data_IF_648634502340
#
_entry.id   IF_648634502340
#
_cell.length_a   1.000
_cell.length_b   1.000
_cell.length_c   1.000
_cell.angle_alpha   90.00
_cell.angle_beta   90.00
_cell.angle_gamma   90.00
#
_symmetry.space_group_name_H-M   'P 1'
#
loop_
_entity.id
_entity.type
_entity.pdbx_description
1 polymer ?
#
# COMPACT_ATOMS: atom_id res chain seq x y z
N UNK A 1 -2.25 32.19 26.98
CA UNK A 1 -2.89 31.84 25.70
C UNK A 1 -2.72 31.89 24.67
N UNK A 2 -2.87 31.46 23.70
CA UNK A 2 -2.20 30.65 22.27
C UNK A 2 -2.34 29.39 22.35
N UNK A 3 -3.72 28.57 22.01
CA UNK A 3 -3.43 27.72 21.49
C UNK A 3 -3.77 27.90 19.98
N UNK A 4 -3.16 27.74 19.37
CA UNK A 4 -3.46 27.67 17.61
C UNK A 4 -3.62 26.25 17.04
N UNK A 5 -4.69 25.78 16.31
CA UNK A 5 -5.61 24.99 16.10
C UNK A 5 -4.37 24.14 15.09
N UNK A 6 -4.70 22.81 15.40
CA UNK A 6 -3.88 22.07 15.00
C UNK A 6 -4.92 21.00 14.07
N UNK A 7 -5.77 21.58 13.73
CA UNK A 7 -7.11 20.61 13.29
C UNK A 7 -7.30 21.08 11.57
N UNK A 8 -6.32 21.55 11.07
CA UNK A 8 -6.31 21.87 9.23
C UNK A 8 -5.32 21.30 8.33
N UNK A 9 -4.27 20.33 9.15
CA UNK A 9 -3.28 20.03 8.25
C UNK A 9 -3.74 18.07 7.83
N UNK A 10 -4.49 17.55 7.73
CA UNK A 10 -5.38 16.25 7.52
C UNK A 10 -6.25 16.19 6.44
N UNK A 11 -6.81 17.33 5.88
CA UNK A 11 -7.67 17.34 4.59
C UNK A 11 -7.25 17.35 3.29
N UNK A 12 -6.11 16.87 2.85
CA UNK A 12 -5.50 16.84 1.53
C UNK A 12 -5.19 16.25 0.77
N UNK A 13 -5.30 15.33 1.10
CA UNK A 13 -5.28 13.89 -0.06
C UNK A 13 -6.28 12.56 0.11
N UNK A 14 -7.86 13.45 0.06
CA UNK A 14 -8.57 12.68 -1.18
C UNK A 14 -9.06 12.95 -2.22
N UNK A 15 -8.20 12.79 -3.16
CA UNK A 15 -8.21 12.95 -4.21
C UNK A 15 -9.96 12.59 -4.91
N UNK A 16 -11.01 13.27 -4.59
CA UNK A 16 -12.33 13.26 -5.13
C UNK A 16 -11.68 12.46 -6.88
N UNK A 17 -11.74 11.19 -6.93
CA UNK A 17 -11.72 10.88 -8.28
C UNK A 17 -12.81 10.37 -8.77
N UNK A 18 -13.52 11.84 -9.58
CA UNK A 18 -14.48 11.68 -10.48
C UNK A 18 -14.40 11.02 -11.99
N UNK A 19 -14.46 9.51 -12.26
CA UNK A 19 -14.14 8.90 -13.44
C UNK A 19 -14.26 10.19 -14.85
N UNK A 20 -13.29 10.03 -15.71
CA UNK A 20 -13.53 10.97 -17.12
C UNK A 20 -13.98 10.06 -17.36
N UNK A 21 -14.86 10.44 -18.74
CA UNK A 21 -15.89 9.92 -19.22
C UNK A 21 -14.96 9.16 -20.54
N UNK A 22 -15.27 7.40 -20.55
CA UNK A 22 -14.56 6.86 -21.88
C UNK A 22 -14.09 7.58 -23.36
N UNK A 23 -13.04 7.88 -23.41
CA UNK A 23 -12.83 8.32 -24.76
C UNK A 23 -11.83 6.92 -24.15
N UNK A 24 -11.83 5.55 -25.16
CA UNK A 24 -10.74 4.68 -25.30
C UNK A 24 -9.47 5.23 -25.71
N UNK A 25 -8.47 5.48 -24.52
CA UNK A 25 -7.32 6.36 -25.39
C UNK A 25 -6.49 5.09 -25.64
N UNK A 26 -6.42 4.77 -27.09
CA UNK A 26 -5.47 3.65 -27.95
C UNK A 26 -4.05 3.62 -27.33
N UNK A 27 -4.12 2.74 -26.15
CA UNK A 27 -3.01 2.42 -25.65
C UNK A 27 -1.32 2.63 -26.98
N UNK A 28 -0.59 3.05 -26.81
CA UNK A 28 0.95 2.54 -27.19
C UNK A 28 1.04 1.39 -27.12
N UNK A 29 1.83 0.13 -28.22
CA UNK A 29 1.39 -1.25 -28.17
C UNK A 29 3.12 -1.32 -27.14
N UNK A 30 3.88 -0.39 -26.96
CA UNK A 30 4.87 -0.83 -26.05
C UNK A 30 4.19 -0.35 -24.53
N UNK A 31 3.48 0.55 -24.27
CA UNK A 31 2.84 0.59 -23.18
C UNK A 31 1.34 -0.37 -22.90
N UNK A 32 0.89 -1.18 -24.01
CA UNK A 32 0.32 -2.31 -23.62
C UNK A 32 1.47 -3.51 -23.19
N UNK A 33 2.43 -4.04 -23.79
CA UNK A 33 3.43 -5.00 -23.50
C UNK A 33 3.79 -4.75 -22.15
N UNK A 34 4.54 -3.22 -21.35
CA UNK A 34 4.90 -3.35 -20.55
C UNK A 34 3.66 -3.09 -19.18
N UNK A 35 2.59 -3.29 -19.69
CA UNK A 35 1.35 -3.08 -18.26
C UNK A 35 1.55 -4.91 -18.19
N UNK A 36 1.20 -5.71 -19.54
CA UNK A 36 1.06 -7.16 -19.59
C UNK A 36 2.04 -7.83 -18.53
N UNK A 37 3.30 -7.27 -19.09
CA UNK A 37 4.53 -7.85 -18.33
C UNK A 37 4.50 -7.90 -17.01
N UNK A 38 4.24 -6.86 -16.47
CA UNK A 38 3.85 -5.86 -15.15
C UNK A 38 3.18 -6.62 -14.77
N UNK A 39 1.71 -7.15 -14.82
CA UNK A 39 0.24 -7.83 -13.95
C UNK A 39 1.08 -9.12 -13.63
N UNK A 40 1.83 -9.64 -14.90
CA UNK A 40 2.28 -11.23 -14.26
C UNK A 40 3.62 -11.28 -13.93
N UNK A 41 4.46 -10.14 -13.58
CA UNK A 41 5.32 -10.18 -12.95
C UNK A 41 4.75 -10.20 -11.49
N UNK A 42 3.89 -9.23 -11.26
CA UNK A 42 3.42 -8.74 -9.69
C UNK A 42 2.56 -10.05 -8.93
N UNK A 43 1.93 -10.27 -10.09
CA UNK A 43 0.84 -12.14 -9.90
C UNK A 43 1.95 -13.07 -9.94
N UNK A 44 3.01 -13.36 -10.17
CA UNK A 44 4.11 -14.26 -10.04
C UNK A 44 4.79 -13.91 -8.76
N UNK A 45 5.50 -12.86 -8.55
CA UNK A 45 6.35 -12.62 -7.60
C UNK A 45 5.96 -11.91 -6.34
N UNK A 46 4.85 -11.42 -6.47
CA UNK A 46 4.08 -10.49 -5.57
C UNK A 46 4.79 -9.33 -4.85
N UNK A 47 5.63 -9.12 -5.81
CA UNK A 47 6.38 -7.65 -5.97
C UNK A 47 6.11 -6.01 -6.63
N UNK A 48 6.60 -5.29 -6.31
CA UNK A 48 5.96 -4.24 -7.49
C UNK A 48 7.29 -4.48 -8.53
N UNK A 49 6.32 -4.08 -9.59
CA UNK A 49 7.05 -4.49 -10.92
C UNK A 49 7.75 -3.04 -11.34
N UNK A 50 8.56 -3.06 -11.89
CA UNK A 50 9.87 -2.39 -12.47
C UNK A 50 9.30 -1.85 -14.30
N UNK A 51 9.22 -1.25 -14.74
CA UNK A 51 9.07 -0.42 -15.70
C UNK A 51 10.17 0.48 -16.21
N UNK A 52 11.16 0.19 -17.24
CA UNK A 52 12.00 1.00 -17.50
C UNK A 52 11.75 2.00 -19.44
N UNK A 53 12.57 2.37 -19.79
CA UNK A 53 12.94 2.88 -21.29
C UNK A 53 11.04 3.38 -21.93
N UNK A 54 10.91 3.74 -21.11
CA UNK A 54 8.96 4.75 -21.40
C UNK A 54 9.23 6.29 -21.73
N UNK A 55 8.72 6.65 -22.68
CA UNK A 55 8.60 7.58 -23.59
C UNK A 55 7.88 8.87 -22.41
N UNK A 56 8.03 10.25 -21.87
CA UNK A 56 6.86 11.05 -21.62
C UNK A 56 5.99 10.53 -21.70
N UNK A 57 5.17 10.72 -22.97
CA UNK A 57 3.72 10.31 -23.29
C UNK A 57 3.31 8.62 -22.97
N UNK A 58 4.22 7.51 -23.13
CA UNK A 58 4.20 6.20 -22.82
C UNK A 58 3.90 6.37 -21.28
N UNK A 59 4.82 6.94 -20.36
CA UNK A 59 4.79 6.82 -19.21
C UNK A 59 3.50 7.92 -18.78
N UNK A 60 2.81 8.98 -19.07
CA UNK A 60 1.42 9.44 -18.93
C UNK A 60 0.47 8.09 -19.24
N UNK A 61 0.32 7.42 -20.48
CA UNK A 61 -0.78 6.51 -20.56
C UNK A 61 -0.68 5.72 -19.40
N UNK A 62 0.63 4.90 -19.24
CA UNK A 62 0.70 4.09 -18.16
C UNK A 62 0.09 4.43 -16.52
N UNK A 63 0.75 5.75 -16.32
CA UNK A 63 0.26 6.56 -15.28
C UNK A 63 -1.69 6.48 -15.07
N UNK A 64 -1.88 6.79 -15.87
CA UNK A 64 -3.42 7.17 -16.74
C UNK A 64 -4.57 5.98 -16.67
N UNK A 65 -3.57 4.75 -17.27
CA UNK A 65 -4.37 3.20 -16.94
C UNK A 65 -4.09 2.65 -15.31
N UNK A 66 -3.35 2.62 -14.50
CA UNK A 66 -3.39 2.53 -13.50
C UNK A 66 -4.12 3.38 -12.24
N UNK A 67 -4.04 4.49 -12.59
CA UNK A 67 -4.89 5.31 -12.06
C UNK A 67 -6.49 5.10 -12.39
N UNK A 68 -6.88 4.82 -13.17
CA UNK A 68 -8.33 4.33 -13.16
C UNK A 68 -8.71 2.90 -13.15
N UNK A 69 -7.73 2.03 -12.39
CA UNK A 69 -7.92 0.76 -11.99
C UNK A 69 -8.19 0.80 -10.19
N UNK A 70 -7.42 2.23 -10.10
CA UNK A 70 -7.86 2.65 -7.90
C UNK A 70 -7.03 1.18 -7.31
N UNK A 71 -6.11 0.32 -7.69
CA UNK A 71 -5.86 -0.56 -6.95
C UNK A 71 -4.17 -0.67 -6.99
N UNK A 72 -3.52 0.31 -7.75
CA UNK A 72 -2.21 0.26 -7.97
C UNK A 72 -1.76 1.78 -7.67
N UNK A 73 -0.37 1.91 -7.10
CA UNK A 73 0.07 3.05 -7.28
C UNK A 73 1.74 3.19 -8.34
N UNK A 74 1.35 4.40 -8.67
CA UNK A 74 2.85 4.64 -10.00
C UNK A 74 3.67 5.39 -9.41
N UNK A 75 4.83 5.44 -9.08
CA UNK A 75 5.79 6.36 -8.53
C UNK A 75 6.91 5.74 -9.69
N UNK A 76 7.71 7.25 -10.46
CA UNK A 76 9.08 7.36 -10.62
C UNK A 76 10.04 7.97 -9.82
N UNK A 77 11.27 7.09 -9.99
CA UNK A 77 12.32 7.56 -9.23
C UNK A 77 13.75 7.79 -10.56
N UNK A 78 14.64 8.48 -10.70
CA UNK A 78 15.50 9.13 -11.50
C UNK A 78 16.55 8.08 -10.40
N UNK A 79 16.96 7.59 -11.64
CA UNK A 79 18.36 6.90 -11.19
C UNK A 79 19.17 7.08 -12.55
N UNK A 80 20.15 8.49 -11.62
CA UNK A 80 21.07 9.48 -13.17
C UNK A 80 20.45 9.76 -14.04
N UNK A 81 20.34 8.91 -15.27
CA UNK A 81 20.32 9.13 -16.70
C UNK A 81 18.69 8.08 -16.78
N UNK A 82 18.44 7.13 -16.48
CA UNK A 82 17.22 6.80 -16.45
C UNK A 82 16.57 7.11 -15.24
N UNK A 83 14.82 6.72 -15.65
CA UNK A 83 13.65 6.99 -15.13
C UNK A 83 13.26 5.58 -14.89
N UNK A 84 12.78 5.04 -13.95
CA UNK A 84 12.54 3.68 -13.42
C UNK A 84 10.85 4.49 -13.16
N UNK A 85 10.22 3.60 -13.71
CA UNK A 85 8.68 3.34 -13.05
C UNK A 85 8.39 2.06 -11.80
N UNK A 86 7.89 2.43 -10.94
CA UNK A 86 7.10 1.12 -10.37
C UNK A 86 5.66 1.25 -9.99
N UNK A 87 5.44 0.07 -10.50
CA UNK A 87 3.86 0.05 -10.31
C UNK A 87 3.71 -0.83 -8.62
N UNK A 88 2.96 -0.52 -7.47
CA UNK A 88 2.47 -1.10 -6.64
C UNK A 88 1.24 -1.58 -6.37
N UNK A 89 1.07 -2.56 -6.39
CA UNK A 89 -0.46 -3.63 -6.11
C UNK A 89 -1.00 -3.27 -4.44
N UNK A 90 -1.23 -1.90 -4.78
CA UNK A 90 -1.85 -1.56 -3.31
C UNK A 90 -3.33 -2.02 -2.52
N UNK A 91 -3.94 -2.44 -3.65
CA UNK A 91 -5.23 -3.31 -3.23
C UNK A 91 -4.66 -4.68 -2.93
N UNK A 92 -3.22 -5.55 -3.35
CA UNK A 92 -2.89 -6.26 -2.92
C UNK A 92 -2.23 -6.56 -1.33
N UNK A 93 -1.62 -5.60 -1.34
CA UNK A 93 -1.15 -4.86 0.05
C UNK A 93 -1.97 -4.82 1.00
N UNK A 94 -3.14 -4.11 0.71
CA UNK A 94 -4.07 -3.80 1.60
C UNK A 94 -4.83 -5.43 2.31
N UNK A 95 -4.75 -6.36 1.08
CA UNK A 95 -5.77 -7.29 1.60
C UNK A 95 -4.98 -8.05 2.11
N UNK A 96 -3.72 -8.18 2.07
CA UNK A 96 -2.57 -8.64 2.88
C UNK A 96 -2.46 -7.84 4.13
N UNK A 97 -2.71 -7.19 4.76
CA UNK A 97 -2.35 -6.48 5.63
C UNK A 97 -3.61 -6.82 6.86
N UNK A 98 -5.02 -6.67 5.62
CA UNK A 98 -5.84 -7.33 6.18
C UNK A 98 -6.46 -8.66 7.20
N UNK A 99 -6.13 -9.53 6.00
CA UNK A 99 -5.81 -10.73 6.49
C UNK A 99 -4.90 -11.04 7.68
N UNK A 100 -3.75 -10.57 7.59
CA UNK A 100 -2.83 -10.88 8.70
C UNK A 100 -3.28 -10.15 10.09
N UNK A 101 -4.08 -8.90 9.73
CA UNK A 101 -4.70 -8.23 11.15
C UNK A 101 -5.60 -9.17 11.82
N UNK A 102 -6.71 -9.77 10.62
CA UNK A 102 -6.96 -10.75 11.51
C UNK A 102 -6.98 -11.56 12.12
N UNK A 103 -5.79 -12.31 11.75
CA UNK A 103 -5.11 -13.60 12.41
C UNK A 103 -4.25 -13.01 13.41
N UNK A 104 -3.98 -11.91 13.70
CA UNK A 104 -3.65 -11.43 14.96
C UNK A 104 -4.37 -11.07 16.07
N UNK A 105 -5.79 -10.36 15.66
CA UNK A 105 -6.93 -10.58 16.67
C UNK A 105 -7.68 -11.53 16.98
N UNK A 106 -7.50 -12.68 16.21
CA UNK A 106 -7.89 -13.92 16.29
C UNK A 106 -7.06 -14.84 17.27
N UNK A 107 -5.48 -14.96 17.08
CA UNK A 107 -4.84 -16.04 17.70
C UNK A 107 -4.48 -15.10 18.73
N UNK A 108 -4.32 -13.52 18.83
CA UNK A 108 -3.31 -12.73 20.26
C UNK A 108 -1.99 -12.87 20.38
N UNK A 109 -1.29 -13.57 18.82
CA UNK A 109 0.21 -13.44 18.64
C UNK A 109 0.76 -12.87 17.63
N UNK A 110 1.44 -12.29 17.67
CA UNK A 110 2.34 -10.85 16.56
C UNK A 110 2.92 -11.81 15.28
N UNK A 111 2.57 -11.31 14.30
CA UNK A 111 2.66 -12.14 12.84
C UNK A 111 3.32 -10.93 12.30
N UNK A 112 4.62 -11.11 11.35
CA UNK A 112 5.71 -10.68 10.88
C UNK A 112 5.02 -10.78 8.75
N UNK A 113 4.95 -9.67 8.46
CA UNK A 113 4.90 -9.65 6.68
C UNK A 113 6.06 -10.13 6.43
N UNK A 114 5.84 -10.31 4.56
CA UNK A 114 7.21 -10.63 4.03
C UNK A 114 7.85 -9.47 3.98
N UNK A 115 9.00 -9.32 3.69
CA UNK A 115 10.34 -8.21 3.11
C UNK A 115 9.50 -7.22 2.46
N UNK A 116 9.94 -6.01 2.52
CA UNK A 116 9.44 -5.29 1.28
C UNK A 116 10.02 -3.82 1.15
N UNK A 117 9.69 -3.23 0.36
CA UNK A 117 9.90 -1.89 0.03
C UNK A 117 9.61 -0.55 1.11
N UNK A 118 10.33 0.08 1.33
CA UNK A 118 10.21 1.35 2.58
C UNK A 118 8.44 1.57 1.66
N UNK A 119 7.94 1.60 0.80
CA UNK A 119 6.45 2.63 0.00
C UNK A 119 5.75 1.40 0.37
N UNK A 120 6.14 -0.05 -0.19
CA UNK A 120 4.89 -0.67 0.79
C UNK A 120 4.88 -0.87 1.85
N UNK A 121 5.94 -1.04 2.62
CA UNK A 121 5.76 -0.82 4.17
C UNK A 121 5.07 0.57 4.87
N UNK A 122 5.20 1.75 4.30
CA UNK A 122 4.53 3.02 4.25
C UNK A 122 3.08 2.95 3.83
N UNK A 123 2.52 2.23 2.85
CA UNK A 123 1.34 1.31 2.20
C UNK A 123 0.53 0.88 4.10
N UNK A 124 1.07 -0.15 4.22
CA UNK A 124 0.87 -1.16 5.33
C UNK A 124 0.44 -0.37 6.45
N UNK A 125 1.62 0.30 6.90
CA UNK A 125 1.43 1.24 8.00
C UNK A 125 0.36 2.25 8.36
N UNK A 126 0.05 2.81 6.85
CA UNK A 126 -0.96 3.61 7.00
C UNK A 126 -2.24 3.34 6.84
N UNK A 127 -2.50 2.48 6.60
CA UNK A 127 -3.81 1.47 6.10
C UNK A 127 -3.95 0.58 7.31
N UNK A 128 -3.55 0.31 8.43
CA UNK A 128 -3.89 -0.31 9.76
C UNK A 128 -3.51 0.64 10.76
N UNK A 129 -3.18 2.13 10.49
CA UNK A 129 -3.09 3.04 11.72
C UNK A 129 -3.75 3.02 12.33
N UNK A 130 -5.05 3.39 11.86
CA UNK A 130 -6.35 3.79 12.24
C UNK A 130 -7.43 2.28 12.87
N UNK A 131 -6.36 0.88 12.61
CA UNK A 131 -7.28 -0.25 13.37
C UNK A 131 -6.89 -0.35 14.66
N UNK A 132 -8.09 -0.83 15.25
CA UNK A 132 -8.05 -1.28 16.74
C UNK A 132 -7.46 -2.31 17.14
N UNK A 133 -6.77 -2.11 18.30
CA UNK A 133 -6.65 -3.56 18.93
C UNK A 133 -5.59 -3.91 18.20
N UNK A 134 -4.69 -2.96 17.44
CA UNK A 134 -3.22 -3.65 16.76
C UNK A 134 -2.41 -2.59 16.78
N UNK A 135 -0.75 -2.69 16.46
CA UNK A 135 -0.03 -1.75 16.43
C UNK A 135 0.90 -2.70 15.30
N UNK A 136 1.55 -1.48 14.87
CA UNK A 136 2.37 -1.74 13.85
C UNK A 136 4.10 -1.28 13.36
N UNK A 137 4.92 -2.15 13.67
CA UNK A 137 6.30 -1.66 13.83
C UNK A 137 6.93 -2.25 12.60
N UNK A 138 8.17 -1.65 12.09
CA UNK A 138 9.27 -2.09 10.88
C UNK A 138 9.94 -2.55 11.42
N UNK A 139 10.48 -3.37 11.46
CA UNK A 139 11.42 -4.50 12.11
C UNK A 139 12.63 -5.24 10.76
N UNK A 140 14.30 -5.08 11.14
CA UNK A 140 14.92 -5.52 10.12
C UNK A 140 15.48 -4.84 9.52
N UNK A 141 16.82 -4.89 8.76
CA UNK A 141 17.53 -3.96 7.51
C UNK A 141 18.02 -4.31 6.13
N UNK A 142 17.57 -3.17 5.36
CA UNK A 142 18.22 -3.37 4.39
C UNK A 142 16.85 -4.30 3.75
N UNK A 143 17.39 -5.09 2.66
CA UNK A 143 16.32 -6.41 1.88
C UNK A 143 15.53 -6.67 3.03
N UNK A 144 15.58 -7.40 4.36
CA UNK A 144 15.00 -7.79 5.08
C UNK A 144 14.03 -7.12 6.36
N UNK A 145 13.96 -5.74 5.78
CA UNK A 145 13.22 -4.82 6.63
C UNK A 145 11.74 -5.13 6.04
N UNK A 146 10.89 -5.51 7.33
CA UNK A 146 9.88 -5.88 7.00
C UNK A 146 8.43 -5.36 7.98
N UNK A 147 7.42 -5.45 7.90
CA UNK A 147 6.04 -4.60 8.90
C UNK A 147 6.00 -6.06 9.83
N UNK A 148 6.04 -5.89 11.63
CA UNK A 148 5.18 -6.69 12.26
C UNK A 148 4.18 -6.04 12.71
N UNK A 149 2.81 -6.80 12.80
CA UNK A 149 1.86 -6.22 13.42
C UNK A 149 1.49 -7.27 14.98
N UNK A 150 1.43 -6.77 15.89
CA UNK A 150 1.43 -6.38 17.45
C UNK A 150 0.04 -6.49 17.81
N UNK A 151 -0.62 -7.37 18.43
CA UNK A 151 -2.06 -7.76 19.09
C UNK A 151 -1.45 -6.24 20.39
N UNK A 152 -2.57 -5.54 20.71
CA UNK A 152 -2.73 -4.56 21.51
C UNK A 152 -3.13 -5.21 23.22
N UNK A 153 -4.16 -6.43 22.92
CA UNK A 153 -4.86 -6.74 24.34
C UNK A 153 -3.90 -8.21 24.67
N UNK A 154 -3.01 -7.50 24.65
CA UNK A 154 -1.65 -9.23 25.38
C UNK A 154 -1.51 -8.86 26.58
N UNK A 155 -1.30 -7.77 27.74
CA UNK A 155 -1.25 -7.27 28.26
C UNK A 155 -1.61 -7.16 29.89
N UNK A 156 -3.17 -7.75 29.38
CA UNK A 156 -4.27 -7.96 30.86
C UNK A 156 -5.46 -8.98 30.40
N UNK A 157 -5.31 -10.11 30.29
CA UNK A 157 -5.88 -11.05 30.39
C UNK A 157 -7.03 -11.18 31.86
N UNK A 158 -7.51 -10.28 32.15
CA UNK A 158 -8.26 -10.29 33.28
C UNK A 158 -9.70 -9.14 33.45
N UNK A 159 -9.59 -8.76 32.75
CA UNK A 159 -11.00 -7.58 32.23
C UNK A 159 -12.09 -7.30 31.62
N UNK A 160 -11.56 -8.78 30.99
CA UNK A 160 -13.52 -8.75 29.22
C UNK A 160 -13.91 -9.88 30.30
N UNK A 161 -13.79 -10.70 31.07
CA UNK A 161 -14.88 -11.60 31.24
C UNK A 161 -15.48 -10.87 32.52
N UNK A 162 -15.82 -9.66 32.61
CA UNK A 162 -17.21 -9.07 33.60
C UNK A 162 -18.15 -8.47 32.34
N UNK A 163 -18.73 -8.58 31.49
CA UNK A 163 -19.10 -7.74 30.76
C UNK A 163 -20.43 -8.21 30.06
N UNK A 164 -19.83 -9.26 29.85
CA UNK A 164 -20.64 -10.77 28.86
C UNK A 164 -22.20 -11.55 30.17
N UNK A 165 -21.77 -11.23 31.41
CA UNK A 165 -22.82 -11.89 31.70
C UNK A 165 -23.75 -10.42 32.99
N UNK A 166 -24.45 -9.96 32.48
CA UNK A 166 -25.71 -9.19 33.13
C UNK A 166 -26.68 -9.07 31.83
#
# INVERSE_FOLDING_TARGET
MFFKNREQVLEKHQRDHRPRRDTAVSLDDTVKEAIEQAQDFMTENMKPAQIKDLNSFQRKQLRSYYERLGEFEVRSYKDDEEVIIRVYPVGMLKRLAEQKMQEVLMNGKLEPLPPMSSFERFIIHDYLKERDGIRTESSGEGTERHIIIHPLFGRQPRKAKRRLTR
#
